data_IF_292682943068
#
_entry.id   IF_292682943068
#
_cell.length_a   1.000
_cell.length_b   1.000
_cell.length_c   1.000
_cell.angle_alpha   90.00
_cell.angle_beta   90.00
_cell.angle_gamma   90.00
#
_symmetry.space_group_name_H-M   'P 1'
#
loop_
_entity.id
_entity.type
_entity.pdbx_description
1 polymer ?
#
# COMPACT_ATOMS: atom_id res chain seq x y z
N UNK A 1 -25.04 -5.00 -8.23
CA UNK A 1 -23.30 -4.68 -7.99
C UNK A 1 -23.33 -3.11 -8.13
N UNK A 2 -24.36 -1.95 -9.21
CA UNK A 2 -25.06 -1.03 -9.65
C UNK A 2 -25.43 -0.26 -8.44
N UNK A 3 -26.38 -0.91 -6.99
CA UNK A 3 -27.41 0.11 -6.11
C UNK A 3 -25.95 -0.12 -5.19
N UNK A 4 -24.64 -0.64 -4.87
CA UNK A 4 -23.75 -0.73 -3.74
C UNK A 4 -22.80 0.19 -4.45
N UNK A 5 -22.73 0.63 -5.63
CA UNK A 5 -21.53 1.59 -6.08
C UNK A 5 -21.85 3.26 -6.50
N UNK A 6 -23.50 2.83 -6.92
CA UNK A 6 -23.75 4.51 -7.26
C UNK A 6 -23.71 4.87 -8.87
N UNK A 7 -23.21 3.59 -9.56
CA UNK A 7 -22.75 3.77 -10.93
C UNK A 7 -24.43 3.04 -11.89
N UNK A 8 -25.00 4.05 -12.82
CA UNK A 8 -25.29 3.75 -13.74
C UNK A 8 -25.31 2.73 -14.83
N UNK A 9 -26.00 1.45 -14.89
CA UNK A 9 -25.34 0.49 -15.60
C UNK A 9 -24.46 1.13 -16.48
N UNK A 10 -24.38 1.44 -17.72
CA UNK A 10 -23.63 2.08 -18.76
C UNK A 10 -22.12 2.49 -18.48
N UNK A 11 -22.20 2.93 -16.99
CA UNK A 11 -20.83 3.78 -16.50
C UNK A 11 -19.96 2.47 -16.19
N UNK A 12 -20.89 1.84 -15.13
CA UNK A 12 -20.14 -0.01 -14.84
C UNK A 12 -19.91 -0.73 -15.58
N UNK A 13 -20.36 -0.83 -16.92
CA UNK A 13 -19.85 -1.67 -17.76
C UNK A 13 -18.73 -0.66 -18.82
N UNK A 14 -18.26 0.50 -18.58
CA UNK A 14 -17.69 1.07 -19.31
C UNK A 14 -16.32 0.86 -18.12
N UNK A 15 -16.17 1.13 -16.84
CA UNK A 15 -15.30 0.76 -15.88
C UNK A 15 -14.82 -0.55 -16.14
N UNK A 16 -16.12 -1.67 -16.12
CA UNK A 16 -15.05 -3.05 -16.31
C UNK A 16 -14.64 -3.10 -17.70
N UNK A 17 -14.69 -2.53 -18.87
CA UNK A 17 -14.09 -2.46 -19.56
C UNK A 17 -13.01 -1.93 -20.23
N UNK A 18 -12.35 -0.87 -19.59
CA UNK A 18 -11.11 -0.05 -18.97
C UNK A 18 -10.65 -0.80 -17.84
N UNK A 19 -10.79 -1.77 -16.97
CA UNK A 19 -10.24 -2.15 -16.19
C UNK A 19 -9.74 -3.41 -16.77
N UNK A 20 -10.34 -4.34 -17.68
CA UNK A 20 -9.95 -5.32 -18.33
C UNK A 20 -9.17 -5.25 -19.54
N UNK A 21 -9.47 -3.72 -20.23
CA UNK A 21 -8.12 -3.46 -21.07
C UNK A 21 -7.22 -3.01 -20.25
N UNK A 22 -7.04 -2.87 -19.28
CA UNK A 22 -6.10 -1.87 -18.08
C UNK A 22 -5.09 -3.29 -17.94
N UNK A 23 -5.37 -4.06 -17.64
CA UNK A 23 -5.28 -5.73 -17.04
C UNK A 23 -5.00 -6.13 -18.16
N UNK A 24 -5.50 -6.37 -19.18
CA UNK A 24 -4.65 -6.87 -21.03
C UNK A 24 -3.63 -6.03 -21.68
N UNK A 25 -3.78 -5.15 -21.47
CA UNK A 25 -2.61 -3.89 -22.43
C UNK A 25 -1.55 -3.42 -21.27
N UNK A 26 -1.65 -2.95 -19.96
CA UNK A 26 -0.40 -2.77 -18.95
C UNK A 26 -0.55 -4.12 -17.57
N UNK A 27 0.59 -3.78 -17.05
CA UNK A 27 0.65 -4.69 -16.02
C UNK A 27 -0.52 -4.17 -14.99
N UNK A 28 -1.51 -4.23 -14.84
CA UNK A 28 -2.50 -4.01 -14.39
C UNK A 28 -2.33 -4.51 -12.41
N UNK A 29 -1.36 -3.79 -12.17
CA UNK A 29 -1.38 -3.60 -10.83
C UNK A 29 -3.17 -3.07 -9.76
N UNK A 30 -3.46 -3.56 -8.18
CA UNK A 30 -3.95 -3.23 -7.53
C UNK A 30 -4.19 -2.06 -7.57
N UNK A 31 -3.09 -1.35 -7.39
CA UNK A 31 -2.87 0.30 -6.87
C UNK A 31 -2.94 1.27 -7.90
N UNK A 32 -2.78 0.72 -9.23
CA UNK A 32 -2.91 1.49 -10.60
C UNK A 32 -4.54 1.33 -10.70
N UNK A 33 -5.55 0.25 -10.24
CA UNK A 33 -6.75 -0.20 -10.71
C UNK A 33 -7.67 0.96 -9.82
N UNK A 34 -7.00 1.15 -8.59
CA UNK A 34 -7.82 1.71 -7.40
C UNK A 34 -7.19 2.82 -7.65
N UNK A 35 -5.99 3.59 -8.27
CA UNK A 35 -6.14 5.26 -8.69
C UNK A 35 -7.00 5.38 -9.69
N UNK A 36 -6.83 4.25 -10.78
CA UNK A 36 -8.44 4.49 -11.77
C UNK A 36 -9.78 5.21 -11.28
N UNK A 37 -9.95 4.08 -10.00
CA UNK A 37 -11.14 4.14 -9.61
C UNK A 37 -11.24 5.62 -8.68
N UNK A 38 -10.56 6.21 -8.43
CA UNK A 38 -10.22 7.66 -7.96
C UNK A 38 -10.78 8.83 -9.18
N UNK A 39 -9.88 8.45 -9.81
CA UNK A 39 -10.12 9.48 -11.07
C UNK A 39 -11.16 9.25 -11.41
N UNK A 40 -12.15 8.57 -11.89
CA UNK A 40 -13.37 8.13 -11.94
C UNK A 40 -14.56 8.48 -10.79
N UNK A 41 -14.42 8.74 -9.68
CA UNK A 41 -14.86 9.22 -8.14
C UNK A 41 -15.85 7.79 -8.13
N UNK A 42 -15.25 6.94 -8.41
CA UNK A 42 -16.01 5.64 -7.99
C UNK A 42 -15.68 5.40 -6.79
N UNK A 43 -16.58 5.53 -5.52
CA UNK A 43 -16.56 5.14 -4.26
C UNK A 43 -16.72 4.20 -4.08
N UNK A 44 -15.89 3.16 -3.02
CA UNK A 44 -16.53 1.90 -2.37
C UNK A 44 -17.01 2.13 -1.01
N UNK A 45 -18.29 1.57 -0.39
CA UNK A 45 -19.37 1.97 0.35
C UNK A 45 -19.08 1.66 2.11
N UNK A 46 -17.82 0.51 2.07
CA UNK A 46 -16.87 0.10 3.12
C UNK A 46 -15.95 -0.40 3.03
N UNK A 47 -15.22 -0.38 3.83
CA UNK A 47 -13.73 -1.36 3.78
C UNK A 47 -13.90 -2.90 3.46
N UNK A 48 -15.12 -3.37 3.98
CA UNK A 48 -15.36 -4.75 3.73
C UNK A 48 -15.41 -5.45 2.00
N UNK A 49 -16.15 -4.12 0.95
CA UNK A 49 -15.99 -3.89 -0.10
C UNK A 49 -15.20 -3.66 -0.65
N UNK A 50 -14.36 -3.46 -0.39
CA UNK A 50 -13.09 -2.93 -1.00
C UNK A 50 -11.65 -3.72 -0.73
N UNK A 51 -12.30 -4.59 0.42
CA UNK A 51 -11.09 -6.05 0.71
C UNK A 51 -11.93 -7.02 -0.36
N UNK A 52 -13.22 -7.39 -0.59
CA UNK A 52 -13.99 -7.95 -1.30
C UNK A 52 -12.76 -8.27 -2.63
N UNK A 53 -13.04 -6.28 -3.50
CA UNK A 53 -12.68 -6.57 -4.67
C UNK A 53 -11.15 -6.93 -4.58
N UNK A 54 -10.57 -6.54 -3.79
CA UNK A 54 -9.38 -6.23 -4.24
C UNK A 54 -8.84 -7.70 -4.15
N UNK A 55 -9.43 -9.00 -3.15
CA UNK A 55 -9.30 -10.04 -3.24
C UNK A 55 -9.31 -10.86 -4.72
N UNK A 56 -10.64 -10.54 -5.32
CA UNK A 56 -11.51 -10.92 -6.21
C UNK A 56 -10.56 -10.32 -7.47
N UNK A 57 -10.33 -9.24 -7.66
CA UNK A 57 -9.14 -8.36 -8.24
C UNK A 57 -8.46 -9.46 -8.52
N UNK A 58 -6.92 -9.40 -7.32
CA UNK A 58 -5.71 -10.76 -7.28
C UNK A 58 -6.28 -11.44 -7.84
N UNK A 59 -7.26 -12.44 -7.43
CA UNK A 59 -7.56 -13.62 -8.28
C UNK A 59 -7.66 -13.48 -9.82
N UNK A 60 -7.90 -12.64 -9.90
CA UNK A 60 -8.68 -12.00 -11.69
C UNK A 60 -7.18 -11.87 -11.98
N UNK A 61 -6.24 -11.20 -11.58
CA UNK A 61 -5.14 -10.45 -12.59
C UNK A 61 -4.16 -11.72 -12.69
N UNK A 62 -4.11 -12.35 -11.39
CA UNK A 62 -3.02 -13.64 -11.51
C UNK A 62 -3.72 -14.82 -11.81
N UNK A 63 -4.51 -14.86 -12.66
CA UNK A 63 -4.92 -16.21 -13.39
C UNK A 63 -5.56 -15.63 -14.59
N UNK A 64 -5.38 -14.54 -15.00
CA UNK A 64 -5.27 -14.14 -16.30
C UNK A 64 -4.35 -14.58 -17.33
N UNK A 65 -4.15 -14.85 -18.78
CA UNK A 65 -3.20 -14.99 -19.86
C UNK A 65 -3.24 -13.38 -19.99
N UNK A 66 -1.79 -12.94 -19.89
CA UNK A 66 -1.17 -11.36 -21.28
C UNK A 66 -0.29 -11.68 -21.96
N UNK A 67 -0.52 -11.07 -22.68
CA UNK A 67 0.13 -10.47 -24.12
C UNK A 67 1.51 -9.96 -23.57
N UNK A 68 1.88 -9.47 -22.22
CA UNK A 68 3.10 -8.80 -22.06
C UNK A 68 4.02 -9.56 -21.12
N UNK A 69 3.22 -10.71 -20.80
CA UNK A 69 4.09 -12.60 -20.07
C UNK A 69 3.82 -13.34 -20.86
N UNK A 70 3.85 -13.19 -22.84
CA UNK A 70 3.76 -13.89 -23.42
C UNK A 70 2.94 -14.94 -23.70
N UNK A 71 1.66 -14.41 -23.37
CA UNK A 71 0.77 -15.88 -22.94
C UNK A 71 0.52 -16.27 -22.19
N UNK A 72 1.36 -16.52 -20.76
CA UNK A 72 1.32 -16.81 -19.42
C UNK A 72 0.13 -16.28 -18.07
N UNK A 73 -0.04 -16.93 -17.57
CA UNK A 73 -0.29 -16.14 -16.03
C UNK A 73 0.46 -15.74 -14.83
N UNK A 74 0.44 -14.76 -14.46
CA UNK A 74 1.19 -14.86 -13.31
C UNK A 74 1.33 -15.43 -12.56
N UNK A 75 0.47 -16.31 -12.16
CA UNK A 75 0.87 -17.48 -11.15
C UNK A 75 1.28 -18.46 -11.84
N UNK A 76 1.20 -19.18 -13.40
CA UNK A 76 2.11 -19.58 -13.98
C UNK A 76 3.86 -19.82 -13.97
N UNK A 77 3.70 -18.44 -14.26
CA UNK A 77 5.37 -17.52 -14.06
C UNK A 77 5.78 -17.55 -13.03
N UNK A 78 5.13 -17.69 -11.86
CA UNK A 78 5.43 -17.85 -10.54
C UNK A 78 5.81 -19.11 -10.48
N UNK A 79 4.82 -19.62 -11.14
CA UNK A 79 5.09 -21.53 -10.52
C UNK A 79 6.41 -21.92 -11.30
N UNK A 80 7.05 -21.21 -12.56
CA UNK A 80 8.23 -21.80 -13.33
C UNK A 80 8.79 -20.91 -12.89
N UNK A 81 9.47 -20.49 -11.74
CA UNK A 81 10.76 -19.36 -11.53
C UNK A 81 10.66 -20.53 -10.46
N UNK A 82 11.81 -21.08 -9.97
CA UNK A 82 12.95 -21.74 -9.34
C UNK A 82 12.50 -20.87 -7.65
N UNK A 83 12.43 -21.77 -6.63
CA UNK A 83 11.71 -21.08 -5.12
C UNK A 83 13.14 -19.83 -5.03
N UNK A 84 14.49 -20.34 -5.13
CA UNK A 84 15.44 -19.62 -5.02
C UNK A 84 15.35 -18.11 -5.71
N UNK A 85 14.87 -18.18 -7.10
CA UNK A 85 14.94 -16.77 -8.00
C UNK A 85 13.29 -16.02 -7.88
N UNK A 86 12.35 -16.39 -6.31
CA UNK A 86 11.19 -16.04 -6.60
C UNK A 86 11.30 -14.60 -5.68
N UNK A 87 12.51 -14.63 -4.92
CA UNK A 87 12.56 -13.49 -4.29
C UNK A 87 14.46 -13.02 -4.06
N UNK A 88 14.28 -11.91 -5.25
CA UNK A 88 15.58 -11.47 -5.88
C UNK A 88 15.82 -10.41 -4.99
N UNK A 89 14.84 -9.45 -4.50
CA UNK A 89 15.14 -8.92 -4.15
C UNK A 89 14.04 -8.15 -2.70
N UNK A 90 14.64 -8.16 -1.85
CA UNK A 90 13.16 -7.26 -0.80
C UNK A 90 13.90 -5.66 -0.48
N UNK A 91 12.74 -5.08 -0.67
CA UNK A 91 13.10 -3.43 -0.45
C UNK A 91 12.73 -2.94 0.79
N UNK A 92 13.16 -2.13 1.61
CA UNK A 92 12.60 -1.63 2.56
C UNK A 92 11.89 -0.50 2.31
N UNK A 93 10.28 -0.67 2.06
CA UNK A 93 9.54 0.24 1.80
C UNK A 93 9.65 1.60 2.34
N UNK A 94 8.64 2.77 1.64
CA UNK A 94 8.88 4.09 2.32
C UNK A 94 8.34 4.45 3.50
N UNK A 95 7.38 4.27 4.02
CA UNK A 95 7.00 3.91 5.18
C UNK A 95 7.78 3.31 6.51
N UNK A 96 9.17 2.30 6.26
CA UNK A 96 9.38 1.71 6.78
C UNK A 96 11.07 2.64 7.18
N UNK A 97 11.44 2.72 6.12
CA UNK A 97 12.97 3.80 5.87
C UNK A 97 12.59 4.83 6.84
N UNK A 98 11.04 5.60 6.50
CA UNK A 98 10.60 6.94 7.24
C UNK A 98 10.82 6.80 8.99
N UNK A 99 10.26 5.34 9.22
CA UNK A 99 10.31 5.07 10.57
C UNK A 99 11.04 4.84 11.45
N UNK A 100 12.35 4.45 10.37
CA UNK A 100 13.56 4.25 11.25
C UNK A 100 14.27 5.90 11.01
N UNK A 101 14.10 6.29 9.64
CA UNK A 101 14.29 7.83 9.80
C UNK A 101 14.34 8.66 10.69
N UNK A 102 12.90 8.89 11.30
CA UNK A 102 12.29 9.76 12.57
C UNK A 102 12.69 9.11 13.97
N UNK A 103 13.29 7.69 13.92
CA UNK A 103 13.66 6.99 15.28
C UNK A 103 12.30 6.44 16.08
N UNK A 104 11.11 6.53 15.04
CA UNK A 104 10.19 5.73 16.53
C UNK A 104 10.34 4.43 16.32
N UNK A 105 11.45 3.99 15.07
CA UNK A 105 11.52 2.24 15.70
C UNK A 105 13.48 2.52 15.61
N UNK A 106 13.63 1.97 16.41
CA UNK A 106 15.02 1.57 16.67
C UNK A 106 16.05 0.95 15.53
N UNK A 107 17.02 1.37 14.95
CA UNK A 107 17.75 0.73 14.24
C UNK A 107 18.74 -0.21 14.64
N UNK A 108 19.18 -0.45 15.54
CA UNK A 108 19.74 -1.65 16.38
C UNK A 108 19.07 -2.57 16.49
N UNK A 109 17.98 -2.59 17.14
CA UNK A 109 16.80 -3.53 17.32
C UNK A 109 15.91 -3.69 16.03
N UNK A 110 15.77 -3.12 14.98
CA UNK A 110 15.48 -3.83 13.67
C UNK A 110 16.46 -4.39 12.84
N UNK A 111 18.18 -3.95 13.25
CA UNK A 111 18.94 -5.03 12.45
C UNK A 111 19.07 -6.49 13.20
N UNK A 112 18.41 -6.59 14.93
CA UNK A 112 18.77 -8.01 15.35
C UNK A 112 17.86 -8.49 15.03
N UNK A 113 16.36 -7.96 14.43
CA UNK A 113 15.15 -8.88 14.38
C UNK A 113 15.47 -9.50 12.85
N UNK A 114 16.24 -8.44 11.59
CA UNK A 114 16.82 -9.52 10.52
C UNK A 114 17.31 -10.46 10.44
N UNK A 115 18.52 -10.52 11.12
CA UNK A 115 19.42 -11.43 11.76
C UNK A 115 18.65 -12.88 12.25
N UNK A 116 17.81 -12.37 12.93
CA UNK A 116 17.20 -13.63 13.63
C UNK A 116 15.81 -14.28 12.95
N UNK A 117 15.54 -13.41 11.81
CA UNK A 117 14.69 -13.88 10.81
C UNK A 117 14.90 -14.68 9.74
N UNK A 118 14.16 -15.92 9.68
CA UNK A 118 14.08 -17.11 8.65
C UNK A 118 13.88 -16.17 7.32
N UNK A 119 15.31 -16.22 6.25
CA UNK A 119 15.06 -15.64 4.88
C UNK A 119 15.58 -17.06 4.30
N UNK A 120 15.06 -16.55 3.10
CA UNK A 120 15.34 -17.80 2.06
C UNK A 120 16.05 -18.01 1.34
N UNK A 121 16.97 -16.63 1.54
CA UNK A 121 18.10 -16.05 1.07
C UNK A 121 19.32 -15.88 1.63
N UNK A 122 20.83 -15.70 2.21
CA UNK A 122 21.35 -14.65 2.85
C UNK A 122 22.24 -13.47 2.07
N UNK A 123 21.44 -13.48 0.84
CA UNK A 123 21.78 -12.50 -0.24
C UNK A 123 20.80 -11.77 0.40
N UNK A 124 19.25 -11.70 0.39
CA UNK A 124 18.55 -11.08 1.12
C UNK A 124 18.39 -10.54 2.28
N UNK A 125 19.28 -11.01 3.13
CA UNK A 125 19.55 -10.43 4.56
C UNK A 125 20.84 -9.63 4.12
N UNK A 126 21.83 -10.03 3.45
CA UNK A 126 22.65 -8.85 3.01
C UNK A 126 21.74 -7.74 2.05
N UNK A 127 21.44 -7.62 1.57
CA UNK A 127 20.55 -6.55 0.53
C UNK A 127 19.88 -5.53 1.90
N UNK A 128 18.88 -6.67 2.85
CA UNK A 128 18.07 -5.34 3.58
C UNK A 128 19.35 -4.82 5.27
N UNK A 129 20.36 -5.53 5.20
CA UNK A 129 21.09 -4.58 6.22
C UNK A 129 22.20 -3.71 5.35
N UNK A 130 22.25 -3.79 3.93
CA UNK A 130 22.83 -2.74 3.26
C UNK A 130 21.95 -1.90 3.10
N UNK A 131 20.29 -1.92 3.29
CA UNK A 131 19.50 -1.10 3.05
C UNK A 131 19.51 -0.16 4.57
N UNK A 132 19.57 -1.02 5.31
CA UNK A 132 19.63 -0.39 6.56
C UNK A 132 20.35 0.85 7.16
N UNK A 133 21.80 0.43 6.28
CA UNK A 133 23.16 1.07 6.69
C UNK A 133 23.34 2.38 5.94
N UNK A 134 22.60 2.04 4.58
CA UNK A 134 22.08 3.77 3.49
C UNK A 134 21.08 4.71 4.63
N UNK A 135 20.65 4.22 5.75
CA UNK A 135 19.55 5.02 6.16
C UNK A 135 20.42 6.15 6.84
N UNK A 136 20.27 7.15 6.76
CA UNK A 136 21.17 8.35 7.26
C UNK A 136 19.92 8.69 8.55
N UNK A 137 20.15 8.58 10.05
CA UNK A 137 19.50 9.04 10.83
C UNK A 137 19.25 11.05 10.50
N UNK A 138 18.19 11.41 10.26
CA UNK A 138 17.42 12.47 10.11
C UNK A 138 17.42 12.89 11.52
N UNK A 139 17.80 14.48 11.26
CA UNK A 139 17.67 15.32 12.69
C UNK A 139 15.81 15.11 13.15
N UNK A 140 16.03 15.08 14.43
CA UNK A 140 14.15 14.62 14.89
C UNK A 140 13.65 15.74 14.65
N UNK A 141 12.36 15.24 13.47
CA UNK A 141 11.57 16.29 13.08
C UNK A 141 10.92 17.00 14.39
N UNK A 142 10.81 17.96 14.31
CA UNK A 142 9.73 19.26 14.96
C UNK A 142 8.25 18.48 15.13
N UNK A 143 7.98 17.68 16.09
CA UNK A 143 6.66 16.78 16.37
C UNK A 143 5.85 17.58 15.93
N UNK A 144 4.93 16.81 14.74
CA UNK A 144 3.78 17.52 14.24
C UNK A 144 3.01 18.01 15.43
N UNK A 145 2.97 19.01 15.65
CA UNK A 145 1.67 19.50 17.17
C UNK A 145 0.91 18.63 16.32
N UNK A 146 -0.02 17.95 17.36
CA UNK A 146 -1.30 17.25 17.26
C UNK A 146 -2.21 18.44 16.73
N UNK A 147 -2.89 18.48 15.33
CA UNK A 147 -3.68 19.44 15.28
C UNK A 147 -4.74 19.40 16.37
N UNK A 148 -5.31 20.45 17.38
CA UNK A 148 -6.42 20.41 18.11
C UNK A 148 -7.73 20.04 17.33
N UNK A 149 -8.27 19.16 17.70
CA UNK A 149 -9.68 18.66 16.85
C UNK A 149 -10.03 20.16 17.42
N UNK A 150 -11.27 20.51 15.90
CA UNK A 150 -12.69 21.21 16.13
C UNK A 150 -13.34 21.13 17.63
N UNK A 151 -13.55 19.89 17.94
CA UNK A 151 -14.41 19.49 19.09
C UNK A 151 -13.43 19.26 20.32
N UNK A 152 -12.39 18.64 20.51
CA UNK A 152 -11.42 18.66 21.55
C UNK A 152 -11.28 19.50 22.54
N UNK A 153 -10.87 19.33 23.83
CA UNK A 153 -10.64 19.84 24.81
C UNK A 153 -9.99 21.18 24.50
N UNK A 154 -10.32 22.70 24.91
CA UNK A 154 -8.76 23.73 24.59
C UNK A 154 -7.53 23.81 25.52
N UNK A 155 -6.57 23.65 24.10
CA UNK A 155 -5.08 22.93 25.20
C UNK A 155 -4.99 24.41 26.22
N UNK A 156 -5.97 25.47 26.23
CA UNK A 156 -5.84 26.62 27.20
C UNK A 156 -6.30 26.42 28.74
N UNK A 157 -6.61 25.05 28.96
CA UNK A 157 -7.59 24.71 30.30
C UNK A 157 -8.48 25.16 30.58
N UNK A 158 -9.26 25.73 30.00
CA UNK A 158 -10.62 26.24 30.41
C UNK A 158 -12.05 25.38 29.82
N UNK A 159 -11.50 23.88 29.80
CA UNK A 159 -12.71 22.95 30.12
C UNK A 159 -13.29 22.80 28.49
N UNK A 160 -13.66 24.46 27.73
CA UNK A 160 -14.01 24.07 26.60
C UNK A 160 -13.73 23.57 25.42
N UNK A 161 -15.05 23.29 24.53
CA UNK A 161 -14.36 22.38 23.15
C UNK A 161 -13.69 24.00 22.54
N UNK A 162 -12.48 23.24 21.69
CA UNK A 162 -11.60 23.93 20.76
C UNK A 162 -12.47 24.95 20.16
N UNK A 163 -13.70 24.72 19.09
CA UNK A 163 -14.21 25.48 18.27
C UNK A 163 -14.79 26.60 19.17
N UNK A 164 -15.08 26.72 20.57
CA UNK A 164 -16.00 27.84 21.52
C UNK A 164 -15.03 28.21 21.75
N UNK A 165 -13.50 28.41 21.78
CA UNK A 165 -12.65 29.17 22.94
C UNK A 165 -11.52 29.76 22.10
N UNK A 166 -10.32 29.40 21.98
CA UNK A 166 -8.88 29.71 20.95
C UNK A 166 -9.32 28.99 19.81
N UNK A 167 -10.55 28.40 19.31
CA UNK A 167 -10.69 28.10 17.92
C UNK A 167 -11.91 28.58 16.88
N UNK A 168 -12.51 29.92 17.95
CA UNK A 168 -13.12 31.07 17.07
C UNK A 168 -12.38 31.84 16.19
#
# INVERSE_FOLDING_TARGET
MEERLGLSGDKLEDAFDDLLYGVRSVSGSVEGVLSHFDKRNIRFRSDRDMNRFVELYSKFSNTTRMPCNRGYTPDEMMQMTPPEERFKSLSLGPNIRKSLQTGEMDIENFRKQILTMELPSEALRFDLLKQLADIKPSAPQPEKQKKVGRNDPCPCGSGKKYKRCCGK
#
